data_IF_360925625942
#
_entry.id   IF_360925625942
#
_cell.length_a   1.000
_cell.length_b   1.000
_cell.length_c   1.000
_cell.angle_alpha   90.00
_cell.angle_beta   90.00
_cell.angle_gamma   90.00
#
_symmetry.space_group_name_H-M   'P 1'
#
loop_
_entity.id
_entity.type
_entity.pdbx_description
1 polymer ?
2 non-polymer ?
3 non-polymer ?
4 non-polymer ?
5 non-polymer ?
6 water ?
#
# COMPACT_ATOMS: atom_id res chain seq x y z
N UNK A 1 8.60 27.32 4.11
CA UNK A 1 8.97 27.82 2.72
C UNK A 1 10.43 28.26 2.71
N UNK A 2 11.04 28.37 3.91
CA UNK A 2 12.38 28.95 4.02
C UNK A 2 13.48 27.90 4.02
N UNK A 3 13.10 26.64 4.26
CA UNK A 3 14.06 25.55 4.27
C UNK A 3 14.57 25.21 2.85
N UNK A 4 15.89 25.07 2.74
CA UNK A 4 16.51 24.82 1.45
C UNK A 4 16.14 23.42 0.97
N UNK A 5 16.11 23.20 -0.34
CA UNK A 5 15.77 21.87 -0.81
C UNK A 5 16.89 20.93 -0.37
N UNK A 6 18.11 21.49 -0.31
CA UNK A 6 19.27 20.73 0.13
C UNK A 6 19.04 20.18 1.54
N UNK A 7 18.48 21.02 2.41
CA UNK A 7 18.21 20.57 3.77
C UNK A 7 17.08 19.53 3.80
N UNK A 8 15.97 19.75 3.08
CA UNK A 8 14.91 18.74 3.05
C UNK A 8 15.51 17.38 2.66
N UNK A 9 16.27 17.37 1.56
CA UNK A 9 16.88 16.15 1.07
C UNK A 9 17.69 15.46 2.16
N UNK A 10 18.53 16.23 2.86
CA UNK A 10 19.44 15.63 3.85
C UNK A 10 18.67 15.04 5.04
N UNK A 11 17.64 15.75 5.52
CA UNK A 11 16.85 15.27 6.64
C UNK A 11 16.14 13.97 6.24
N UNK A 12 15.59 13.90 5.03
CA UNK A 12 14.75 12.75 4.71
C UNK A 12 15.67 11.53 4.57
N UNK A 13 16.80 11.71 3.87
CA UNK A 13 17.85 10.70 3.79
C UNK A 13 18.20 10.16 5.19
N UNK A 14 18.42 11.07 6.14
CA UNK A 14 18.84 10.71 7.47
C UNK A 14 17.77 9.88 8.19
N UNK A 15 16.48 10.16 7.94
CA UNK A 15 15.45 9.29 8.47
C UNK A 15 15.73 7.84 8.08
N UNK A 16 15.99 7.59 6.78
CA UNK A 16 16.34 6.24 6.32
C UNK A 16 17.68 5.81 6.92
N UNK A 17 18.65 6.73 7.01
CA UNK A 17 19.97 6.38 7.54
C UNK A 17 19.87 5.88 8.98
N UNK A 18 19.00 6.55 9.78
CA UNK A 18 18.83 6.25 11.19
C UNK A 18 18.10 4.93 11.43
N UNK A 19 17.30 4.46 10.47
CA UNK A 19 16.69 3.13 10.57
C UNK A 19 17.69 2.06 10.12
N UNK A 20 18.88 2.44 9.66
CA UNK A 20 19.81 1.47 9.11
C UNK A 20 19.10 0.62 8.06
N UNK A 21 18.43 1.31 7.15
CA UNK A 21 17.83 0.61 6.04
C UNK A 21 18.14 1.40 4.77
N UNK A 22 17.70 0.87 3.63
CA UNK A 22 17.79 1.52 2.34
C UNK A 22 16.37 1.69 1.82
N UNK A 23 16.04 2.92 1.43
CA UNK A 23 14.69 3.15 0.96
C UNK A 23 14.50 4.52 0.31
N UNK A 24 13.28 4.70 -0.19
CA UNK A 24 12.93 5.88 -0.93
C UNK A 24 11.48 6.22 -0.56
N UNK A 25 11.16 7.51 -0.48
CA UNK A 25 9.77 7.91 -0.45
C UNK A 25 9.49 8.81 -1.65
N UNK A 26 8.52 8.39 -2.47
CA UNK A 26 8.05 9.18 -3.59
C UNK A 26 6.82 9.98 -3.16
N UNK A 27 6.82 11.28 -3.46
CA UNK A 27 5.72 12.17 -3.16
C UNK A 27 5.28 12.84 -4.46
N UNK A 28 3.95 12.92 -4.62
CA UNK A 28 3.38 13.55 -5.79
C UNK A 28 2.59 14.79 -5.37
N UNK A 29 3.07 15.99 -5.75
CA UNK A 29 2.29 17.20 -5.58
C UNK A 29 1.76 17.59 -6.95
N UNK A 30 0.47 17.32 -7.15
CA UNK A 30 -0.19 17.53 -8.43
C UNK A 30 0.29 16.49 -9.44
N UNK A 31 1.07 16.95 -10.42
CA UNK A 31 1.65 16.07 -11.42
C UNK A 31 3.16 15.93 -11.20
N UNK A 32 3.73 16.64 -10.21
CA UNK A 32 5.16 16.61 -9.98
C UNK A 32 5.53 15.48 -9.01
N UNK A 33 6.36 14.54 -9.48
CA UNK A 33 6.88 13.43 -8.70
C UNK A 33 8.23 13.82 -8.09
N UNK A 34 8.41 13.57 -6.79
CA UNK A 34 9.65 13.90 -6.11
C UNK A 34 10.13 12.69 -5.33
N UNK A 35 11.44 12.44 -5.41
CA UNK A 35 12.03 11.22 -4.88
C UNK A 35 12.95 11.61 -3.73
N UNK A 36 12.79 10.96 -2.57
CA UNK A 36 13.66 11.24 -1.44
C UNK A 36 14.13 9.94 -0.81
N UNK A 37 14.99 10.05 0.21
CA UNK A 37 15.50 8.85 0.87
C UNK A 37 17.03 8.74 0.74
N UNK A 38 17.56 7.58 1.11
CA UNK A 38 18.99 7.32 1.03
C UNK A 38 19.30 6.32 -0.07
N UNK A 39 18.31 5.95 -0.91
CA UNK A 39 18.58 5.03 -2.00
C UNK A 39 17.72 5.39 -3.21
N UNK A 40 18.05 6.51 -3.84
CA UNK A 40 17.10 7.12 -4.77
C UNK A 40 16.76 6.14 -5.90
N UNK A 41 17.73 5.28 -6.32
CA UNK A 41 17.56 4.41 -7.49
C UNK A 41 16.55 3.27 -7.27
N UNK A 42 16.10 3.04 -6.05
CA UNK A 42 14.98 2.13 -5.88
C UNK A 42 13.73 2.64 -6.61
N UNK A 43 13.69 3.89 -7.10
CA UNK A 43 12.40 4.50 -7.47
C UNK A 43 11.74 3.77 -8.62
N UNK A 44 12.52 3.17 -9.54
CA UNK A 44 11.94 2.53 -10.71
C UNK A 44 12.37 1.08 -10.78
N UNK A 45 12.78 0.52 -9.65
CA UNK A 45 12.98 -0.92 -9.52
C UNK A 45 11.66 -1.57 -9.12
N UNK A 46 11.54 -2.85 -9.50
CA UNK A 46 10.30 -3.60 -9.28
C UNK A 46 10.39 -4.46 -8.01
N UNK A 47 9.38 -4.38 -7.13
CA UNK A 47 9.30 -5.24 -5.95
C UNK A 47 7.92 -5.90 -5.96
N UNK A 48 7.76 -6.95 -5.15
CA UNK A 48 6.43 -7.52 -4.99
C UNK A 48 5.56 -6.49 -4.24
N UNK A 49 4.26 -6.38 -4.52
CA UNK A 49 3.45 -5.38 -3.81
C UNK A 49 3.16 -5.79 -2.37
N UNK A 50 3.27 -7.10 -2.08
CA UNK A 50 2.84 -7.64 -0.78
C UNK A 50 1.48 -7.07 -0.40
N UNK A 51 1.26 -6.70 0.86
CA UNK A 51 -0.08 -6.37 1.32
C UNK A 51 -0.62 -5.10 0.68
N UNK A 52 0.25 -4.31 0.01
CA UNK A 52 -0.27 -3.17 -0.74
C UNK A 52 -1.35 -3.64 -1.72
N UNK A 53 -1.20 -4.89 -2.24
CA UNK A 53 -2.15 -5.42 -3.20
C UNK A 53 -3.56 -5.57 -2.63
N UNK A 54 -3.68 -5.59 -1.30
CA UNK A 54 -4.97 -5.68 -0.62
C UNK A 54 -5.92 -4.61 -1.15
N UNK A 55 -5.39 -3.45 -1.51
CA UNK A 55 -6.24 -2.31 -1.87
C UNK A 55 -6.88 -2.65 -3.21
N UNK A 56 -6.10 -3.26 -4.13
CA UNK A 56 -6.68 -3.57 -5.42
C UNK A 56 -7.56 -4.82 -5.30
N UNK A 57 -7.10 -5.80 -4.52
CA UNK A 57 -7.85 -6.99 -4.19
C UNK A 57 -9.23 -6.59 -3.66
N UNK A 58 -9.30 -5.62 -2.73
CA UNK A 58 -10.60 -5.18 -2.20
C UNK A 58 -11.47 -4.49 -3.27
N UNK A 59 -10.84 -3.67 -4.13
CA UNK A 59 -11.57 -3.03 -5.22
C UNK A 59 -12.20 -4.06 -6.14
N UNK A 60 -11.40 -5.05 -6.57
CA UNK A 60 -11.83 -6.09 -7.47
C UNK A 60 -12.98 -6.87 -6.83
N UNK A 61 -12.71 -7.41 -5.63
CA UNK A 61 -13.71 -8.10 -4.86
C UNK A 61 -15.06 -7.37 -4.80
N UNK A 62 -15.04 -6.09 -4.41
CA UNK A 62 -16.28 -5.43 -4.07
C UNK A 62 -17.04 -5.08 -5.35
N UNK A 63 -16.30 -4.75 -6.42
CA UNK A 63 -16.86 -4.33 -7.71
C UNK A 63 -17.61 -5.50 -8.34
N UNK A 64 -16.99 -6.68 -8.24
CA UNK A 64 -17.53 -7.91 -8.83
C UNK A 64 -18.39 -8.73 -7.86
N UNK A 65 -18.82 -8.13 -6.74
CA UNK A 65 -19.81 -8.74 -5.84
C UNK A 65 -19.29 -10.04 -5.21
N UNK A 66 -18.00 -10.11 -4.91
CA UNK A 66 -17.48 -11.30 -4.24
C UNK A 66 -17.56 -11.12 -2.73
N UNK A 67 -17.97 -9.91 -2.28
CA UNK A 67 -18.09 -9.59 -0.87
C UNK A 67 -18.90 -8.31 -0.69
N UNK A 68 -19.21 -7.96 0.55
CA UNK A 68 -19.73 -6.64 0.84
C UNK A 68 -18.96 -6.00 2.00
N UNK A 69 -19.25 -4.73 2.23
CA UNK A 69 -18.67 -3.87 3.25
C UNK A 69 -18.84 -4.51 4.63
N UNK A 70 -19.98 -5.18 4.84
CA UNK A 70 -20.42 -5.60 6.17
C UNK A 70 -20.23 -7.10 6.37
N UNK A 71 -19.84 -7.82 5.31
CA UNK A 71 -19.84 -9.28 5.41
C UNK A 71 -18.72 -9.70 6.36
N UNK A 72 -19.03 -10.66 7.22
CA UNK A 72 -18.09 -11.14 8.21
C UNK A 72 -17.44 -12.42 7.68
N UNK A 73 -16.11 -12.38 7.43
CA UNK A 73 -15.35 -13.55 6.99
C UNK A 73 -14.98 -14.37 8.24
N UNK A 74 -15.54 -15.58 8.34
CA UNK A 74 -15.35 -16.39 9.53
C UNK A 74 -13.93 -16.97 9.53
N UNK A 75 -13.29 -16.90 10.69
CA UNK A 75 -12.06 -17.60 11.01
C UNK A 75 -12.35 -19.09 10.99
N UNK A 76 -11.50 -19.85 10.30
CA UNK A 76 -11.79 -21.27 10.13
C UNK A 76 -11.36 -21.99 11.41
N UNK A 77 -10.67 -21.29 12.32
CA UNK A 77 -10.27 -21.91 13.57
C UNK A 77 -8.93 -22.64 13.50
N UNK A 78 -8.19 -22.54 12.38
CA UNK A 78 -6.80 -23.02 12.35
C UNK A 78 -5.88 -21.93 12.95
N UNK A 79 -4.69 -22.33 13.41
CA UNK A 79 -3.71 -21.38 13.96
C UNK A 79 -3.24 -20.43 12.86
N UNK A 80 -2.96 -19.18 13.21
CA UNK A 80 -2.57 -18.22 12.20
C UNK A 80 -1.20 -17.69 12.60
N UNK A 81 -0.53 -16.96 11.70
CA UNK A 81 0.78 -16.47 12.10
C UNK A 81 0.66 -15.49 13.27
N UNK A 82 -0.41 -14.69 13.35
CA UNK A 82 -0.59 -13.77 14.46
C UNK A 82 -1.92 -14.01 15.17
N UNK A 83 -1.98 -14.03 16.50
CA UNK A 83 -3.24 -14.28 17.20
C UNK A 83 -4.35 -13.27 16.92
N UNK A 84 -3.98 -12.08 16.41
CA UNK A 84 -5.02 -11.10 16.12
C UNK A 84 -5.79 -11.45 14.84
N UNK A 85 -5.26 -12.38 14.02
CA UNK A 85 -5.92 -12.90 12.83
C UNK A 85 -6.93 -14.03 13.15
N UNK A 86 -6.91 -14.54 14.39
CA UNK A 86 -7.78 -15.65 14.76
C UNK A 86 -9.12 -15.12 15.24
N UNK A 87 -9.79 -14.35 14.39
CA UNK A 87 -11.15 -13.90 14.65
C UNK A 87 -11.82 -13.63 13.30
N UNK A 88 -13.14 -13.49 13.39
CA UNK A 88 -14.05 -13.14 12.32
C UNK A 88 -13.90 -11.64 12.06
N UNK A 89 -13.87 -11.27 10.77
CA UNK A 89 -13.69 -9.87 10.45
C UNK A 89 -14.27 -9.51 9.08
N UNK A 90 -14.49 -8.20 8.94
CA UNK A 90 -14.86 -7.59 7.67
C UNK A 90 -13.60 -7.39 6.84
N UNK A 91 -13.78 -7.04 5.55
CA UNK A 91 -12.70 -6.62 4.67
C UNK A 91 -11.95 -5.45 5.32
N UNK A 92 -12.71 -4.55 5.96
CA UNK A 92 -12.14 -3.32 6.48
C UNK A 92 -11.24 -3.59 7.68
N UNK A 93 -11.67 -4.49 8.56
CA UNK A 93 -10.77 -4.85 9.65
C UNK A 93 -9.58 -5.64 9.12
N UNK A 94 -9.80 -6.43 8.04
CA UNK A 94 -8.71 -7.23 7.50
C UNK A 94 -7.67 -6.27 6.94
N UNK A 95 -8.14 -5.20 6.32
CA UNK A 95 -7.26 -4.19 5.77
C UNK A 95 -6.37 -3.59 6.86
N UNK A 96 -6.96 -3.17 8.00
CA UNK A 96 -6.18 -2.56 9.09
C UNK A 96 -5.21 -3.59 9.69
N UNK A 97 -5.57 -4.87 9.74
CA UNK A 97 -4.77 -5.84 10.43
C UNK A 97 -3.84 -6.52 9.42
N UNK A 98 -4.05 -6.23 8.13
CA UNK A 98 -3.28 -6.86 7.06
C UNK A 98 -3.42 -8.39 7.09
N UNK A 99 -4.61 -8.86 7.44
CA UNK A 99 -4.93 -10.27 7.54
C UNK A 99 -4.97 -10.92 6.14
N UNK A 100 -3.82 -11.44 5.68
CA UNK A 100 -3.78 -12.03 4.36
C UNK A 100 -4.76 -13.19 4.19
N UNK A 101 -5.09 -14.00 5.23
CA UNK A 101 -5.97 -15.15 4.99
C UNK A 101 -7.33 -14.69 4.45
N UNK A 102 -7.78 -13.51 4.90
CA UNK A 102 -9.01 -12.96 4.40
C UNK A 102 -8.87 -12.54 2.95
N UNK A 103 -7.74 -11.91 2.63
CA UNK A 103 -7.54 -11.41 1.27
C UNK A 103 -7.31 -12.60 0.36
N UNK A 104 -6.87 -13.72 0.95
CA UNK A 104 -6.74 -14.90 0.08
C UNK A 104 -8.10 -15.50 -0.15
N UNK A 105 -8.98 -15.38 0.86
CA UNK A 105 -10.35 -15.85 0.67
C UNK A 105 -10.96 -15.04 -0.48
N UNK A 106 -10.81 -13.72 -0.39
CA UNK A 106 -11.35 -12.87 -1.44
C UNK A 106 -10.71 -13.17 -2.81
N UNK A 107 -9.39 -13.42 -2.87
CA UNK A 107 -8.78 -13.76 -4.15
C UNK A 107 -9.39 -15.05 -4.71
N UNK A 108 -9.61 -16.02 -3.82
CA UNK A 108 -10.21 -17.28 -4.24
C UNK A 108 -11.62 -17.08 -4.81
N UNK A 109 -12.40 -16.13 -4.26
CA UNK A 109 -13.78 -15.99 -4.69
C UNK A 109 -13.76 -15.35 -6.07
N UNK A 110 -12.90 -14.35 -6.24
CA UNK A 110 -12.66 -13.70 -7.51
C UNK A 110 -12.22 -14.73 -8.56
N UNK A 111 -11.25 -15.58 -8.24
CA UNK A 111 -10.75 -16.60 -9.17
C UNK A 111 -9.67 -16.08 -10.13
N UNK A 112 -8.77 -16.99 -10.55
CA UNK A 112 -7.62 -16.64 -11.37
C UNK A 112 -8.01 -15.86 -12.62
N UNK A 113 -9.01 -16.37 -13.36
CA UNK A 113 -9.41 -15.80 -14.65
C UNK A 113 -9.84 -14.35 -14.43
N UNK A 114 -10.78 -14.12 -13.50
CA UNK A 114 -11.28 -12.78 -13.27
C UNK A 114 -10.20 -11.92 -12.64
N UNK A 115 -9.34 -12.50 -11.79
CA UNK A 115 -8.26 -11.69 -11.23
C UNK A 115 -7.32 -11.18 -12.34
N UNK A 116 -6.89 -12.06 -13.26
CA UNK A 116 -5.92 -11.70 -14.28
C UNK A 116 -6.45 -10.57 -15.15
N UNK A 117 -7.71 -10.68 -15.56
CA UNK A 117 -8.27 -9.72 -16.50
C UNK A 117 -8.49 -8.38 -15.77
N UNK A 118 -8.66 -8.44 -14.45
CA UNK A 118 -9.06 -7.24 -13.75
C UNK A 118 -7.79 -6.44 -13.46
N UNK A 119 -6.69 -7.19 -13.29
CA UNK A 119 -5.38 -6.62 -13.03
C UNK A 119 -4.75 -6.17 -14.33
N UNK A 120 -5.03 -6.86 -15.46
CA UNK A 120 -4.71 -6.29 -16.76
C UNK A 120 -5.53 -5.01 -16.96
N UNK A 121 -6.84 -5.04 -16.71
CA UNK A 121 -7.62 -3.84 -16.96
C UNK A 121 -7.00 -2.65 -16.22
N UNK A 122 -6.63 -2.83 -14.93
CA UNK A 122 -6.20 -1.70 -14.12
C UNK A 122 -4.76 -1.29 -14.46
N UNK A 123 -4.05 -2.18 -15.15
CA UNK A 123 -2.66 -1.99 -15.57
C UNK A 123 -1.78 -1.73 -14.35
N UNK A 124 -1.83 -2.67 -13.40
CA UNK A 124 -1.15 -2.57 -12.12
C UNK A 124 0.23 -3.24 -12.20
N UNK A 125 1.28 -2.45 -11.97
CA UNK A 125 2.65 -2.93 -12.06
C UNK A 125 2.95 -3.60 -13.40
N UNK A 126 3.54 -4.80 -13.32
CA UNK A 126 3.90 -5.61 -14.47
C UNK A 126 2.68 -6.44 -14.93
N UNK A 127 1.56 -6.34 -14.18
CA UNK A 127 0.28 -6.96 -14.53
C UNK A 127 0.29 -8.51 -14.69
N UNK A 128 1.34 -9.23 -14.26
CA UNK A 128 1.36 -10.68 -14.39
C UNK A 128 1.05 -11.32 -13.03
N UNK A 129 0.03 -12.20 -12.99
CA UNK A 129 -0.33 -12.84 -11.73
C UNK A 129 -0.04 -14.34 -11.75
N UNK A 130 0.43 -14.87 -12.89
CA UNK A 130 0.88 -16.27 -12.99
C UNK A 130 -0.29 -17.25 -12.90
N UNK A 131 -0.12 -18.37 -12.19
CA UNK A 131 -1.17 -19.39 -12.16
C UNK A 131 -1.74 -19.62 -10.76
N UNK A 132 -1.15 -19.02 -9.72
CA UNK A 132 -1.59 -19.23 -8.34
C UNK A 132 -2.35 -18.00 -7.83
N UNK A 133 -3.68 -18.12 -7.68
CA UNK A 133 -4.54 -16.96 -7.45
C UNK A 133 -4.38 -16.43 -6.02
N UNK A 134 -3.70 -17.17 -5.14
CA UNK A 134 -3.76 -16.91 -3.71
C UNK A 134 -2.44 -16.38 -3.14
N UNK A 135 -1.36 -16.32 -3.94
CA UNK A 135 -0.12 -15.79 -3.38
C UNK A 135 0.65 -14.92 -4.38
N UNK A 136 0.02 -14.53 -5.50
CA UNK A 136 0.77 -13.95 -6.60
C UNK A 136 1.34 -12.59 -6.26
N UNK A 137 0.75 -11.94 -5.24
CA UNK A 137 1.19 -10.64 -4.78
C UNK A 137 2.23 -10.77 -3.68
N UNK A 138 2.53 -12.00 -3.25
CA UNK A 138 3.44 -12.23 -2.13
C UNK A 138 4.82 -12.72 -2.57
N UNK A 139 4.90 -13.60 -3.59
CA UNK A 139 6.18 -14.22 -3.91
C UNK A 139 6.50 -14.05 -5.39
N UNK A 140 5.82 -13.10 -6.05
CA UNK A 140 5.85 -12.99 -7.50
C UNK A 140 4.78 -13.86 -8.17
N UNK A 141 4.54 -13.72 -9.50
CA UNK A 141 5.34 -12.84 -10.36
C UNK A 141 4.83 -11.39 -10.49
N UNK A 142 3.78 -11.03 -9.74
CA UNK A 142 3.36 -9.64 -9.75
C UNK A 142 4.39 -8.75 -9.03
N UNK A 143 4.85 -7.71 -9.72
CA UNK A 143 5.81 -6.74 -9.21
C UNK A 143 5.36 -5.36 -9.66
N UNK A 144 5.84 -4.34 -8.96
CA UNK A 144 5.47 -2.96 -9.23
C UNK A 144 6.61 -2.11 -8.72
N UNK A 145 6.75 -0.91 -9.29
CA UNK A 145 7.80 0.00 -8.87
C UNK A 145 7.20 1.03 -7.91
N UNK A 146 8.05 1.63 -7.04
CA UNK A 146 7.60 2.72 -6.16
C UNK A 146 6.91 3.86 -6.91
N UNK A 147 7.44 4.22 -8.08
CA UNK A 147 6.77 5.20 -8.93
C UNK A 147 5.36 4.73 -9.30
N UNK A 148 5.25 3.48 -9.77
CA UNK A 148 3.95 2.94 -10.13
C UNK A 148 3.00 2.94 -8.93
N UNK A 149 3.53 2.72 -7.72
CA UNK A 149 2.71 2.57 -6.53
C UNK A 149 2.11 3.93 -6.18
N UNK A 150 2.93 4.99 -6.19
CA UNK A 150 2.40 6.31 -5.88
C UNK A 150 1.38 6.75 -6.94
N UNK A 151 1.56 6.34 -8.21
CA UNK A 151 0.63 6.70 -9.28
C UNK A 151 -0.73 6.01 -9.09
N UNK A 152 -0.70 4.73 -8.71
CA UNK A 152 -1.88 4.03 -8.25
C UNK A 152 -2.55 4.72 -7.03
N UNK A 153 -1.78 5.15 -6.03
CA UNK A 153 -2.35 5.87 -4.90
C UNK A 153 -3.02 7.16 -5.35
N UNK A 154 -2.38 7.86 -6.30
CA UNK A 154 -2.90 9.09 -6.90
C UNK A 154 -4.21 8.80 -7.61
N UNK A 155 -4.19 7.75 -8.42
CA UNK A 155 -5.37 7.29 -9.13
C UNK A 155 -6.50 7.02 -8.12
N UNK A 156 -6.20 6.27 -7.04
CA UNK A 156 -7.23 5.91 -6.07
C UNK A 156 -7.73 7.13 -5.29
N UNK A 157 -6.81 7.99 -4.83
CA UNK A 157 -7.17 9.20 -4.12
C UNK A 157 -8.16 10.06 -4.91
N UNK A 158 -8.05 10.01 -6.24
CA UNK A 158 -8.81 10.90 -7.11
C UNK A 158 -9.95 10.15 -7.81
N UNK A 159 -10.23 8.91 -7.41
CA UNK A 159 -11.30 8.16 -8.05
C UNK A 159 -11.04 7.94 -9.55
N UNK A 160 -9.78 7.88 -9.99
CA UNK A 160 -9.52 7.69 -11.41
C UNK A 160 -9.42 6.21 -11.84
N UNK A 161 -9.57 5.25 -10.92
CA UNK A 161 -9.38 3.87 -11.35
C UNK A 161 -10.64 3.39 -12.07
N UNK A 162 -10.53 2.37 -12.94
CA UNK A 162 -11.70 1.85 -13.65
C UNK A 162 -12.63 0.95 -12.81
N UNK A 163 -13.18 1.56 -11.75
CA UNK A 163 -14.14 0.94 -10.86
C UNK A 163 -15.18 2.01 -10.54
N UNK A 164 -16.38 1.59 -10.11
CA UNK A 164 -17.45 2.49 -9.67
C UNK A 164 -16.90 3.46 -8.62
N UNK A 165 -17.45 4.67 -8.57
CA UNK A 165 -17.13 5.59 -7.48
C UNK A 165 -17.48 5.01 -6.11
N UNK A 166 -18.58 4.25 -5.97
CA UNK A 166 -18.95 3.73 -4.66
C UNK A 166 -17.89 2.72 -4.22
N UNK A 167 -17.37 1.89 -5.14
CA UNK A 167 -16.35 0.90 -4.85
C UNK A 167 -15.10 1.58 -4.29
N UNK A 168 -14.65 2.64 -4.98
CA UNK A 168 -13.42 3.35 -4.62
C UNK A 168 -13.60 4.00 -3.25
N UNK A 169 -14.80 4.53 -2.96
CA UNK A 169 -15.06 5.15 -1.66
C UNK A 169 -14.98 4.09 -0.57
N UNK A 170 -15.58 2.93 -0.85
CA UNK A 170 -15.72 1.92 0.19
C UNK A 170 -14.33 1.51 0.66
N UNK A 171 -13.42 1.33 -0.32
CA UNK A 171 -12.07 0.89 -0.04
C UNK A 171 -11.28 2.02 0.63
N UNK A 172 -11.44 3.27 0.15
CA UNK A 172 -10.80 4.41 0.78
C UNK A 172 -11.17 4.52 2.27
N UNK A 173 -12.44 4.31 2.64
CA UNK A 173 -12.86 4.47 4.04
C UNK A 173 -12.15 3.43 4.93
N UNK A 174 -11.67 2.34 4.32
CA UNK A 174 -10.95 1.29 5.03
C UNK A 174 -9.49 1.67 5.31
N UNK A 175 -9.02 2.83 4.82
CA UNK A 175 -7.57 3.04 4.70
C UNK A 175 -7.07 4.13 5.64
N UNK A 176 -7.98 4.81 6.33
CA UNK A 176 -7.63 5.81 7.33
C UNK A 176 -6.65 5.20 8.32
N UNK A 177 -5.45 5.78 8.48
CA UNK A 177 -4.54 5.27 9.50
C UNK A 177 -4.16 6.34 10.54
N UNK A 178 -4.26 7.63 10.20
CA UNK A 178 -3.85 8.65 11.16
C UNK A 178 -4.49 9.97 10.80
N UNK A 179 -4.90 10.72 11.83
CA UNK A 179 -5.27 12.12 11.70
C UNK A 179 -4.26 12.97 12.46
N UNK A 180 -3.72 13.98 11.78
CA UNK A 180 -2.64 14.80 12.31
C UNK A 180 -2.86 16.21 11.79
N UNK A 181 -3.09 17.15 12.73
CA UNK A 181 -3.10 18.58 12.41
C UNK A 181 -4.20 18.88 11.39
N UNK A 182 -5.36 18.20 11.52
CA UNK A 182 -6.46 18.40 10.57
C UNK A 182 -6.19 17.77 9.21
N UNK A 183 -5.04 17.10 9.04
CA UNK A 183 -4.76 16.29 7.87
C UNK A 183 -5.14 14.83 8.17
N UNK A 184 -5.73 14.13 7.19
CA UNK A 184 -5.98 12.71 7.29
C UNK A 184 -4.96 11.93 6.46
N UNK A 185 -4.37 10.87 7.03
CA UNK A 185 -3.51 10.01 6.26
C UNK A 185 -4.22 8.68 5.99
N UNK A 186 -4.33 8.35 4.70
CA UNK A 186 -4.91 7.11 4.19
C UNK A 186 -3.78 6.34 3.54
N UNK A 187 -3.53 5.10 3.97
CA UNK A 187 -2.43 4.36 3.37
C UNK A 187 -2.56 2.87 3.66
N UNK A 188 -1.79 2.06 2.91
CA UNK A 188 -1.68 0.66 3.20
C UNK A 188 -0.22 0.24 3.30
N UNK A 189 0.09 -0.46 4.39
CA UNK A 189 1.43 -0.93 4.66
C UNK A 189 1.69 -2.28 3.99
N UNK A 190 2.96 -2.65 3.91
CA UNK A 190 3.29 -3.86 3.20
C UNK A 190 4.61 -4.40 3.71
N UNK A 191 4.68 -5.71 3.91
CA UNK A 191 5.94 -6.29 4.34
C UNK A 191 6.04 -7.65 3.66
N UNK A 192 6.79 -7.69 2.58
CA UNK A 192 6.91 -8.93 1.83
C UNK A 192 7.93 -9.82 2.52
N UNK A 193 7.45 -10.89 3.17
CA UNK A 193 8.37 -11.70 3.95
C UNK A 193 8.83 -12.92 3.16
N UNK A 194 8.18 -13.20 2.03
CA UNK A 194 8.47 -14.40 1.25
C UNK A 194 9.41 -14.15 0.06
N UNK A 195 10.25 -13.11 0.16
CA UNK A 195 11.21 -12.74 -0.88
C UNK A 195 12.53 -12.36 -0.20
N UNK A 196 13.66 -12.64 -0.85
CA UNK A 196 14.95 -12.24 -0.31
C UNK A 196 15.53 -11.19 -1.28
N UNK A 197 15.84 -9.94 -0.85
CA UNK A 197 15.57 -9.43 0.50
C UNK A 197 14.11 -8.98 0.72
N UNK A 198 13.74 -8.74 1.98
CA UNK A 198 12.37 -8.36 2.31
C UNK A 198 12.12 -6.90 1.95
N UNK A 199 10.94 -6.65 1.38
CA UNK A 199 10.55 -5.30 0.97
C UNK A 199 9.48 -4.77 1.93
N UNK A 200 9.60 -3.49 2.30
CA UNK A 200 8.59 -2.80 3.09
C UNK A 200 7.95 -1.68 2.27
N UNK A 201 6.65 -1.46 2.46
CA UNK A 201 5.93 -0.45 1.71
C UNK A 201 5.07 0.32 2.69
N UNK A 202 4.84 1.60 2.40
CA UNK A 202 3.67 2.31 2.91
C UNK A 202 3.18 3.26 1.82
N UNK A 203 2.06 2.91 1.22
CA UNK A 203 1.56 3.58 0.05
C UNK A 203 0.21 4.20 0.42
N UNK A 204 -0.04 5.42 -0.04
CA UNK A 204 -1.25 6.10 0.38
C UNK A 204 -1.20 7.55 -0.03
N UNK A 205 -1.84 8.41 0.79
CA UNK A 205 -1.90 9.82 0.49
C UNK A 205 -2.34 10.59 1.73
N UNK A 206 -1.99 11.89 1.72
CA UNK A 206 -2.40 12.80 2.76
C UNK A 206 -3.56 13.60 2.19
N UNK A 207 -4.67 13.67 2.93
CA UNK A 207 -5.72 14.59 2.54
C UNK A 207 -5.70 15.81 3.47
N UNK A 208 -5.26 16.96 2.94
CA UNK A 208 -5.03 18.13 3.77
C UNK A 208 -6.36 18.78 4.19
N UNK A 209 -6.31 19.61 5.26
CA UNK A 209 -7.50 20.34 5.72
C UNK A 209 -8.21 20.98 4.54
N UNK A 210 -7.46 21.75 3.74
CA UNK A 210 -7.95 22.49 2.57
C UNK A 210 -8.64 21.60 1.53
N UNK A 211 -8.14 20.37 1.30
CA UNK A 211 -8.83 19.43 0.42
C UNK A 211 -7.89 18.74 -0.59
N UNK A 212 -6.69 19.28 -0.84
CA UNK A 212 -5.84 18.64 -1.84
C UNK A 212 -5.31 17.31 -1.32
N UNK A 213 -5.02 16.41 -2.27
CA UNK A 213 -4.62 15.06 -1.91
C UNK A 213 -3.16 14.89 -2.35
N UNK A 214 -2.30 14.49 -1.39
CA UNK A 214 -0.89 14.35 -1.67
C UNK A 214 -0.46 12.90 -1.53
N UNK A 215 -0.40 12.18 -2.66
CA UNK A 215 0.00 10.77 -2.68
C UNK A 215 1.49 10.60 -2.35
N UNK A 216 1.81 9.50 -1.66
CA UNK A 216 3.20 9.11 -1.46
C UNK A 216 3.31 7.60 -1.54
N UNK A 217 4.56 7.13 -1.64
CA UNK A 217 4.87 5.71 -1.54
C UNK A 217 6.26 5.59 -0.94
N UNK A 218 6.31 5.04 0.27
CA UNK A 218 7.57 4.70 0.88
C UNK A 218 7.88 3.26 0.50
N UNK A 219 9.16 2.96 0.29
CA UNK A 219 9.60 1.62 -0.09
C UNK A 219 11.00 1.42 0.44
N UNK A 220 11.22 0.38 1.26
CA UNK A 220 12.55 0.16 1.83
C UNK A 220 12.82 -1.32 2.05
N UNK A 221 14.05 -1.61 2.46
CA UNK A 221 14.42 -2.98 2.74
C UNK A 221 14.15 -3.24 4.23
N UNK A 222 13.40 -4.31 4.56
CA UNK A 222 13.24 -4.69 5.96
C UNK A 222 14.31 -5.73 6.27
N UNK A 223 15.04 -5.56 7.38
CA UNK A 223 15.94 -6.60 7.87
C UNK A 223 15.24 -7.27 9.03
N UNK A 224 15.06 -8.59 8.97
CA UNK A 224 14.32 -9.31 10.00
C UNK A 224 14.82 -8.92 11.40
N UNK A 225 13.90 -8.87 12.37
CA UNK A 225 14.13 -8.24 13.66
C UNK A 225 14.32 -6.74 13.51
N UNK A 226 13.37 -6.11 12.81
CA UNK A 226 13.23 -4.67 12.58
C UNK A 226 11.76 -4.39 12.76
N UNK A 227 11.40 -3.21 13.26
CA UNK A 227 10.01 -2.95 13.65
C UNK A 227 9.20 -2.40 12.46
N UNK A 228 7.94 -2.87 12.28
CA UNK A 228 7.06 -2.44 11.19
C UNK A 228 6.66 -0.96 11.28
N UNK A 229 6.60 -0.44 12.50
CA UNK A 229 6.58 0.97 12.89
C UNK A 229 7.51 1.87 12.05
N UNK A 230 8.73 1.41 11.81
CA UNK A 230 9.69 2.23 11.07
C UNK A 230 9.09 2.80 9.78
N UNK A 231 8.17 2.06 9.13
CA UNK A 231 7.62 2.52 7.87
C UNK A 231 6.81 3.79 8.08
N UNK A 232 5.91 3.73 9.06
CA UNK A 232 5.12 4.87 9.53
C UNK A 232 5.99 6.04 10.00
N UNK A 233 6.95 5.78 10.88
CA UNK A 233 7.72 6.85 11.50
C UNK A 233 8.51 7.60 10.43
N UNK A 234 9.01 6.87 9.43
CA UNK A 234 9.80 7.53 8.42
C UNK A 234 8.88 8.35 7.52
N UNK A 235 7.71 7.77 7.23
CA UNK A 235 6.78 8.45 6.35
C UNK A 235 6.31 9.77 6.98
N UNK A 236 5.96 9.69 8.28
CA UNK A 236 5.37 10.82 8.99
C UNK A 236 6.42 11.94 9.13
N UNK A 237 7.66 11.55 9.42
CA UNK A 237 8.75 12.50 9.61
C UNK A 237 8.98 13.26 8.31
N UNK A 238 8.97 12.52 7.17
CA UNK A 238 9.17 13.06 5.84
C UNK A 238 8.02 14.01 5.46
N UNK A 239 6.79 13.54 5.65
CA UNK A 239 5.67 14.39 5.32
C UNK A 239 5.71 15.67 6.17
N UNK A 240 6.13 15.58 7.43
CA UNK A 240 6.18 16.79 8.25
C UNK A 240 7.37 17.68 7.86
N UNK A 241 8.53 17.06 7.59
CA UNK A 241 9.68 17.81 7.13
C UNK A 241 9.33 18.62 5.87
N UNK A 242 8.52 18.04 4.97
CA UNK A 242 8.15 18.79 3.77
C UNK A 242 6.96 19.69 4.03
N UNK A 243 6.44 19.74 5.27
CA UNK A 243 5.29 20.57 5.59
C UNK A 243 3.99 20.07 4.95
N UNK A 244 3.94 18.80 4.57
CA UNK A 244 2.75 18.23 3.97
C UNK A 244 1.71 17.93 5.07
N UNK A 245 2.17 17.62 6.30
CA UNK A 245 1.32 17.50 7.48
C UNK A 245 1.92 18.32 8.63
X LIG B 1 1.78 3.00 -15.51
X LIG B 1 1.22 1.70 -15.33
X LIG B 1 2.33 3.60 -14.22
X LIG B 1 1.57 4.75 -13.83
X LIG B 1 0.15 4.58 -13.93
X LIG B 1 -0.62 5.86 -14.18
X LIG B 1 0.22 7.02 -14.29
X LIG C 1 1.45 -7.88 3.91
X LIG C 1 2.25 -7.62 8.33
X LIG C 1 1.66 -8.97 4.97
X LIG C 1 1.28 -8.45 6.35
X LIG C 1 2.05 -6.56 7.52
X LIG C 1 2.38 -7.24 3.43
X LIG C 1 0.80 -10.19 4.69
X LIG C 1 1.24 -11.24 5.53
X LIG C 1 0.97 -10.67 3.25
X LIG C 1 1.58 -7.02 6.37
X LIG C 1 2.34 -5.11 7.63
X LIG C 1 2.78 -4.55 8.67
X LIG C 1 2.18 -4.41 6.59
X LIG C 1 2.71 -7.60 9.94
X LIG C 1 1.43 -8.22 10.95
X LIG C 1 1.95 -8.22 12.36
X LIG C 1 0.93 -7.42 13.16
X LIG C 1 2.06 -8.91 7.60
X LIG C 1 0.28 -6.47 12.23
X LIG C 1 3.41 -9.55 7.36
X LIG C 1 0.30 -7.17 10.94
X LIG C 1 1.55 -6.69 14.31
X LIG C 1 1.34 -7.19 15.56
X LIG C 1 2.20 -5.68 14.05
X LIG C 1 1.50 -8.61 15.87
X LIG C 1 0.91 -6.35 16.70
X LIG D 1 -11.52 -19.48 -12.46
X LIG D 1 -12.38 -20.11 -13.43
X LIG D 1 -10.17 -19.45 -12.94
X LIG D 1 -11.57 -20.20 -11.23
X LIG D 1 -12.01 -18.15 -12.21
X LIG E 1 -19.94 5.10 -11.30
X LIG E 1 -19.98 4.36 -12.26
X LIG E 1 -19.33 6.15 -11.26
X LIG E 1 -20.60 4.72 -10.21
#
# INVERSE_FOLDING_TARGET
>A
MHISSQQHEKAIKSYFDEAQTQGVIIIKEGKNLSTYGNALARANKEYVPASTFDMLNALIGLENHKATTNEIFKWDGKKRTYPMWEKDMTLGEAMALSAVPVYQELARRTGLELMQKEVKRVNFGNTNIGTQVDNFWLVGPLKITPVQEVNFADDLAHNRLPFKLETQEEVKKMLLIKEVNGSKIYAKSGWGMGVTPQVGWLTGWVEQANGKKIPFSLNLEMKEGMSGSIRNEITYKSLENLGII
>B hetero
1 PEG C1 O1 C2 O2 C3 C4 O4
>C hetero
1 MER C1 C2 C3 C4 C5 O6 C7 O8 C9 N10 C11 O12 O13 S14 C15 C16 C17 C18 N19 C20 C21 C22 N23 O24 C25 C26
>D hetero
1 SO4 S O1 O2 O3 O4
>E hetero
1 BCT C O1 O2 O3
#
